data_IF_311951488232
#
_entry.id   IF_311951488232
#
_cell.length_a   1.000
_cell.length_b   1.000
_cell.length_c   1.000
_cell.angle_alpha   90.00
_cell.angle_beta   90.00
_cell.angle_gamma   90.00
#
_symmetry.space_group_name_H-M   'P 1'
#
loop_
_entity.id
_entity.type
_entity.pdbx_description
1 polymer ?
#
# COMPACT_ATOMS: atom_id res chain seq x y z
N UNK A 1 -6.28 3.23 14.77
CA UNK A 1 -5.72 4.30 13.57
C UNK A 1 -4.93 3.66 12.96
N UNK A 2 -4.92 3.87 11.16
CA UNK A 2 -4.21 3.20 11.01
C UNK A 2 -3.41 4.21 10.09
N UNK A 3 -2.05 4.26 9.75
CA UNK A 3 -1.00 5.37 8.87
C UNK A 3 -0.60 4.85 7.69
N UNK A 4 -0.58 5.58 6.74
CA UNK A 4 -0.11 4.90 5.83
C UNK A 4 1.09 5.73 5.42
N UNK A 5 2.62 5.19 5.02
CA UNK A 5 3.83 6.48 4.81
C UNK A 5 4.22 5.84 3.26
N UNK A 6 4.67 6.68 2.44
CA UNK A 6 5.38 6.65 1.08
C UNK A 6 6.75 7.38 1.29
N UNK A 7 7.95 6.91 1.07
CA UNK A 7 8.97 8.02 0.97
C UNK A 7 9.45 7.63 -0.29
N UNK A 8 9.90 8.77 -1.04
CA UNK A 8 10.64 8.99 -2.25
C UNK A 8 12.09 9.05 -1.42
N UNK A 9 13.32 8.37 -2.23
CA UNK A 9 14.70 8.71 -1.90
C UNK A 9 15.62 8.70 -2.82
N UNK A 10 16.51 9.53 -2.24
CA UNK A 10 17.64 9.44 -3.62
C UNK A 10 18.37 8.23 -3.96
N UNK A 11 18.67 7.62 -5.08
CA UNK A 11 19.95 6.65 -5.66
C UNK A 11 20.79 5.96 -4.67
N UNK A 12 21.21 6.80 -3.95
CA UNK A 12 22.35 6.93 -2.90
C UNK A 12 21.75 6.45 -1.42
N UNK A 13 20.50 6.51 -1.50
CA UNK A 13 19.79 6.06 -0.26
C UNK A 13 19.00 4.87 -0.36
N UNK A 14 19.43 3.91 -1.32
CA UNK A 14 18.56 2.43 -1.73
C UNK A 14 19.57 1.15 -0.67
N UNK A 15 20.83 1.55 -0.48
CA UNK A 15 20.80 0.47 0.50
C UNK A 15 20.79 0.87 2.08
N UNK A 16 20.46 2.19 2.35
CA UNK A 16 19.95 2.34 3.77
C UNK A 16 18.53 1.57 3.38
N UNK A 17 17.78 2.02 2.72
CA UNK A 17 16.52 1.33 2.44
C UNK A 17 16.00 -0.03 2.45
N UNK A 18 17.02 -0.62 1.63
CA UNK A 18 16.68 -2.09 1.99
C UNK A 18 17.15 -2.94 3.64
N UNK A 19 18.03 -2.03 3.92
CA UNK A 19 18.69 -2.29 5.29
C UNK A 19 17.57 -2.36 6.22
N UNK A 20 16.81 -0.80 6.06
CA UNK A 20 15.74 -0.15 6.94
C UNK A 20 14.66 -1.30 6.49
N UNK A 21 14.26 -2.10 5.40
CA UNK A 21 12.95 -3.26 5.32
C UNK A 21 13.57 -4.36 6.31
N UNK A 22 14.77 -4.34 6.24
CA UNK A 22 15.33 -5.74 7.37
C UNK A 22 15.26 -5.41 8.56
N UNK A 23 15.15 -4.27 8.90
CA UNK A 23 16.02 -4.28 10.68
C UNK A 23 14.61 -3.55 10.85
N UNK A 24 13.80 -2.69 10.26
CA UNK A 24 12.60 -1.88 11.00
C UNK A 24 11.59 -3.22 11.35
N UNK A 25 11.49 -4.33 11.27
CA UNK A 25 10.53 -5.29 11.22
C UNK A 25 10.85 -5.66 13.03
N UNK A 26 12.09 -4.94 13.30
CA UNK A 26 11.96 -5.50 14.98
C UNK A 26 11.80 -4.42 15.86
N UNK A 27 11.97 -3.76 15.47
CA UNK A 27 11.66 -2.04 15.74
C UNK A 27 10.05 -2.00 16.39
N UNK A 28 9.38 -2.56 15.05
CA UNK A 28 8.13 -2.13 14.56
C UNK A 28 7.25 -3.83 15.66
N UNK A 29 7.84 -4.46 15.56
CA UNK A 29 7.36 -6.25 16.06
C UNK A 29 7.71 -6.15 17.78
N UNK A 30 8.42 -4.89 18.47
CA UNK A 30 8.67 -5.27 19.66
C UNK A 30 7.74 -3.44 20.30
N UNK A 31 7.31 -2.66 19.24
CA UNK A 31 6.52 -1.50 19.38
C UNK A 31 5.30 -1.88 20.25
N UNK A 32 5.12 -1.20 21.61
CA UNK A 32 3.84 -1.68 22.45
C UNK A 32 2.59 -0.85 21.60
N UNK A 33 3.43 0.54 20.95
CA UNK A 33 2.69 1.44 19.69
C UNK A 33 1.47 0.97 18.66
N UNK A 34 2.88 -0.24 18.03
CA UNK A 34 1.89 -1.16 16.84
C UNK A 34 1.47 -2.39 16.57
N UNK A 35 0.13 -2.41 16.69
CA UNK A 35 -0.35 -4.06 16.85
C UNK A 35 -0.53 -4.75 15.25
N UNK A 36 -0.27 -3.83 14.20
CA UNK A 36 -0.38 -4.81 12.72
C UNK A 36 0.67 -3.28 12.07
N UNK A 37 1.65 -4.28 10.93
CA UNK A 37 2.73 -3.32 10.05
C UNK A 37 2.74 -4.24 9.16
N UNK A 38 2.58 -3.53 8.17
CA UNK A 38 3.63 -4.07 6.39
C UNK A 38 4.04 -3.04 5.99
N UNK A 39 5.28 -3.10 5.99
CA UNK A 39 6.50 -2.85 4.90
C UNK A 39 6.64 -3.11 3.45
N UNK A 40 6.45 -1.79 2.92
CA UNK A 40 6.31 -2.24 1.30
C UNK A 40 7.43 -1.77 0.47
N UNK A 41 7.91 -2.57 -0.75
CA UNK A 41 7.99 -2.06 -2.12
C UNK A 41 6.81 -1.39 -3.01
N UNK A 42 7.55 -0.89 -3.81
CA UNK A 42 6.71 -0.37 -4.68
C UNK A 42 6.64 -0.40 -6.26
N UNK A 43 6.17 -0.04 -7.35
CA UNK A 43 5.98 -0.26 -8.45
C UNK A 43 5.59 0.98 -9.34
N UNK A 44 6.44 0.76 -9.95
CA UNK A 44 5.63 2.30 -11.25
C UNK A 44 4.57 2.40 -11.76
N UNK A 45 3.04 1.35 -11.00
CA UNK A 45 2.05 0.72 -11.30
C UNK A 45 1.76 1.34 -12.82
N UNK A 46 3.23 0.66 -13.96
CA UNK A 46 2.47 0.33 -15.51
C UNK A 46 2.47 -1.16 -15.44
N UNK A 47 2.81 -2.12 -15.08
CA UNK A 47 2.82 -3.16 -15.29
C UNK A 47 2.50 -4.63 -14.29
N UNK A 48 2.81 -3.79 -12.88
CA UNK A 48 2.49 -4.47 -11.61
C UNK A 48 3.58 -5.90 -11.36
N UNK A 49 4.51 -5.91 -12.42
CA UNK A 49 5.31 -7.21 -12.44
C UNK A 49 6.70 -6.68 -11.64
N UNK A 50 7.38 -7.73 -11.36
CA UNK A 50 9.12 -7.48 -10.23
C UNK A 50 9.83 -6.46 -11.67
N UNK A 51 9.53 -6.48 -13.31
CA UNK A 51 10.54 -5.55 -13.64
C UNK A 51 9.88 -3.64 -13.38
N UNK A 52 8.66 -3.84 -12.81
CA UNK A 52 7.65 -2.25 -12.23
C UNK A 52 8.10 -1.75 -10.90
N UNK A 53 9.16 -2.63 -10.65
CA UNK A 53 9.27 -2.29 -8.99
C UNK A 53 10.32 -1.16 -9.24
N UNK A 54 9.64 -0.21 -8.25
CA UNK A 54 10.45 1.23 -7.83
C UNK A 54 11.44 1.20 -6.48
N UNK A 55 12.67 0.96 -6.97
CA UNK A 55 13.78 1.27 -5.83
C UNK A 55 13.86 2.22 -5.43
N UNK A 56 12.91 3.88 -5.88
CA UNK A 56 12.90 5.13 -5.24
C UNK A 56 12.25 5.28 -4.27
N UNK A 57 11.15 4.27 -4.20
CA UNK A 57 9.44 4.57 -3.47
C UNK A 57 9.55 3.30 -2.42
N UNK A 58 9.29 3.82 -1.51
CA UNK A 58 9.10 2.82 -0.17
C UNK A 58 7.99 3.09 0.51
N UNK A 59 7.05 1.86 1.08
CA UNK A 59 5.85 2.21 1.87
C UNK A 59 6.33 1.92 2.98
N UNK A 60 4.90 2.04 4.00
CA UNK A 60 4.69 1.46 5.23
C UNK A 60 3.39 1.60 5.81
N UNK A 61 2.76 0.45 5.68
CA UNK A 61 0.94 0.87 6.37
C UNK A 61 1.23 -0.20 7.71
N UNK A 62 0.74 0.59 8.81
CA UNK A 62 0.83 0.29 9.92
C UNK A 62 -0.74 0.86 10.69
N UNK A 63 -1.18 0.20 11.89
CA UNK A 63 -2.09 0.10 12.50
C UNK A 63 -1.25 -0.02 13.85
N UNK A 64 -1.78 1.74 14.45
CA UNK A 64 -0.92 2.21 15.77
C UNK A 64 -2.38 2.34 16.61
N UNK A 65 -1.83 2.77 17.99
CA UNK A 65 -2.54 3.29 19.08
C UNK A 65 -2.33 4.70 19.00
N UNK A 66 -1.43 5.05 18.88
CA UNK A 66 -1.14 6.76 18.91
C UNK A 66 -0.33 6.95 17.89
N UNK A 67 -0.68 7.79 16.82
CA UNK A 67 -0.07 8.61 15.64
C UNK A 67 0.68 9.28 16.09
N UNK A 68 1.09 10.21 17.06
CA UNK A 68 1.59 11.05 16.99
C UNK A 68 3.27 10.38 17.86
N UNK A 69 3.04 9.66 18.67
CA UNK A 69 3.80 8.96 18.97
C UNK A 69 4.43 8.31 18.16
N UNK A 70 4.03 7.54 16.94
CA UNK A 70 4.66 6.38 16.11
C UNK A 70 5.14 7.98 15.27
N UNK A 71 4.64 8.97 14.73
CA UNK A 71 5.25 10.05 13.71
C UNK A 71 6.83 10.11 14.51
N UNK A 72 6.75 10.32 15.65
CA UNK A 72 7.57 10.65 16.33
C UNK A 72 9.08 9.46 16.64
N UNK A 73 8.36 8.32 16.44
CA UNK A 73 9.23 6.88 15.97
C UNK A 73 10.90 7.16 15.22
N UNK A 74 11.60 5.96 16.23
CA UNK A 74 13.38 6.11 15.21
C UNK A 74 12.93 5.80 14.15
N UNK A 75 11.52 4.76 13.90
CA UNK A 75 11.56 4.04 12.11
C UNK A 75 11.29 5.53 11.42
N UNK A 76 10.19 6.06 11.59
CA UNK A 76 9.78 7.06 11.11
C UNK A 76 10.79 8.39 10.33
N UNK A 77 11.05 8.70 11.79
CA UNK A 77 12.52 9.40 11.91
C UNK A 77 13.53 9.15 10.84
N UNK A 78 14.03 7.94 11.07
CA UNK A 78 14.75 7.39 9.78
C UNK A 78 14.96 7.69 8.59
N UNK A 79 13.67 7.18 8.18
CA UNK A 79 12.71 7.34 6.70
C UNK A 79 12.96 8.64 6.26
N UNK A 80 12.20 9.46 7.08
CA UNK A 80 12.18 11.12 6.89
C UNK A 80 13.24 11.97 6.49
N UNK A 81 14.56 11.54 7.15
CA UNK A 81 16.05 11.62 7.15
C UNK A 81 16.78 11.25 6.13
N UNK A 82 16.47 10.30 5.19
CA UNK A 82 16.73 9.91 4.16
C UNK A 82 16.26 10.10 2.63
N UNK A 83 14.42 10.90 3.23
CA UNK A 83 13.86 10.86 1.83
C UNK A 83 13.66 12.34 1.15
N UNK A 84 13.41 12.13 0.35
CA UNK A 84 13.12 13.74 -0.60
C UNK A 84 11.70 13.86 -0.42
N UNK A 85 10.93 13.10 -0.53
CA UNK A 85 9.37 13.50 -0.32
C UNK A 85 8.56 12.61 0.56
N UNK A 86 7.32 12.71 0.86
CA UNK A 86 6.51 11.54 1.94
C UNK A 86 5.30 11.92 1.53
N UNK A 87 4.69 10.67 1.33
CA UNK A 87 3.55 11.08 1.29
C UNK A 87 2.73 10.39 2.62
N UNK A 88 2.33 10.86 3.77
CA UNK A 88 1.54 10.59 4.63
C UNK A 88 -0.09 10.31 4.92
N UNK A 89 -0.78 9.29 4.69
CA UNK A 89 -2.23 9.67 5.33
C UNK A 89 -2.71 8.84 6.64
N UNK A 90 -3.38 9.40 7.37
CA UNK A 90 -4.49 8.48 8.73
C UNK A 90 -5.42 8.11 7.95
N UNK A 91 -5.88 7.05 8.04
CA UNK A 91 -7.06 6.54 7.46
C UNK A 91 -7.65 5.71 8.84
N UNK A 92 -8.83 5.68 8.67
CA UNK A 92 -9.73 4.65 9.22
C UNK A 92 -10.89 3.93 8.71
N UNK A 93 -10.45 2.38 8.56
CA UNK A 93 -11.32 1.74 8.24
C UNK A 93 -13.08 1.95 7.90
N UNK A 94 -13.44 1.89 6.54
CA UNK A 94 -15.14 1.96 6.42
C UNK A 94 -15.17 0.46 6.02
N UNK A 95 -14.36 -0.31 5.29
CA UNK A 95 -14.47 -1.82 5.40
C UNK A 95 -13.57 -2.40 5.10
N UNK A 96 -13.59 -3.75 5.52
CA UNK A 96 -12.33 -4.99 5.72
C UNK A 96 -12.68 -6.09 4.90
N UNK A 97 -12.28 -6.74 4.12
CA UNK A 97 -12.39 -8.21 3.41
C UNK A 97 -11.48 -9.14 3.69
N UNK A 98 -11.08 -10.00 3.88
CA UNK A 98 -10.12 -11.20 3.82
C UNK A 98 -9.00 -10.57 5.34
N UNK A 99 -7.77 -11.68 5.25
CA UNK A 99 -7.12 -11.93 6.29
C UNK A 99 -5.48 -10.78 5.23
N UNK A 100 -5.21 -10.39 6.44
CA UNK A 100 -3.71 -10.08 5.77
C UNK A 100 -2.53 -10.65 6.63
N UNK A 101 -1.73 -11.88 6.31
CA UNK A 101 -0.73 -12.20 6.46
C UNK A 101 -1.48 -13.23 7.84
N UNK A 102 -2.51 -13.66 7.39
CA UNK A 102 -3.33 -14.70 8.77
C UNK A 102 -4.28 -14.11 9.78
N UNK A 103 -4.32 -12.63 9.91
CA UNK A 103 -4.81 -11.62 10.29
C UNK A 103 -5.86 -10.76 9.94
N UNK A 104 -7.02 -10.07 10.67
CA UNK A 104 -7.79 -9.19 9.74
C UNK A 104 -7.41 -7.74 10.83
N UNK A 105 -6.64 -6.96 10.39
CA UNK A 105 -6.04 -5.77 11.34
C UNK A 105 -6.94 -4.86 11.17
N UNK A 106 -7.46 -4.46 10.19
CA UNK A 106 -8.38 -3.29 10.12
C UNK A 106 -10.28 -3.70 10.28
N UNK A 107 -10.72 -3.02 11.40
CA UNK A 107 -12.10 -3.35 11.71
C UNK A 107 -12.19 -2.29 11.53
N UNK A 108 -13.82 -2.46 10.40
CA UNK A 108 -14.63 -1.19 10.48
C UNK A 108 -14.83 -0.39 11.42
N UNK A 109 -14.26 1.01 11.86
CA UNK A 109 -14.70 1.83 12.27
C UNK A 109 -16.01 2.69 12.23
N UNK A 110 -16.07 3.28 10.79
CA UNK A 110 -16.56 4.31 10.89
C UNK A 110 -17.87 3.79 9.19
N UNK A 111 -18.79 4.09 9.57
CA UNK A 111 -20.33 3.76 8.83
C UNK A 111 -20.49 4.92 7.77
N UNK A 112 -20.81 6.29 7.85
CA UNK A 112 -20.70 6.55 7.16
C UNK A 112 -19.95 7.95 6.51
N UNK A 113 -19.31 7.39 5.42
CA UNK A 113 -18.21 8.50 5.24
C UNK A 113 -18.04 9.24 3.55
N UNK A 114 -18.30 10.45 3.59
CA UNK A 114 -18.58 11.19 2.25
C UNK A 114 -17.18 11.56 1.82
N UNK A 115 -16.21 12.16 2.09
CA UNK A 115 -14.69 12.55 1.57
C UNK A 115 -14.20 11.08 0.62
N UNK A 116 -13.17 11.59 0.58
CA UNK A 116 -12.19 10.74 -0.33
C UNK A 116 -11.77 9.44 0.54
N UNK A 117 -11.84 8.39 -0.19
CA UNK A 117 -11.79 7.26 0.47
C UNK A 117 -9.50 6.52 -0.16
N UNK A 118 -8.88 5.79 0.41
CA UNK A 118 -7.79 4.94 0.23
C UNK A 118 -8.49 3.53 0.45
N UNK A 119 -8.42 2.70 -0.95
CA UNK A 119 -8.25 0.97 -0.84
C UNK A 119 -6.83 0.42 -1.12
N UNK A 120 -6.75 -0.24 -0.53
CA UNK A 120 -5.77 -1.68 -0.24
C UNK A 120 -6.12 -2.76 -1.07
N UNK A 121 -5.93 -2.66 -2.27
CA UNK A 121 -6.84 -4.09 -2.79
C UNK A 121 -5.15 -5.38 -2.92
N UNK A 122 -5.24 -6.44 -2.48
CA UNK A 122 -4.09 -7.44 -2.49
C UNK A 122 -4.38 -8.62 -3.22
N UNK A 123 -3.08 -8.87 -3.91
CA UNK A 123 -3.50 -10.89 -3.99
C UNK A 123 -2.27 -11.68 -3.99
N UNK A 124 -2.50 -12.74 -3.52
CA UNK A 124 -1.94 -13.89 -3.43
C UNK A 124 -1.79 -14.50 -5.04
N UNK A 125 -0.62 -14.46 -5.76
CA UNK A 125 -0.63 -14.86 -6.90
C UNK A 125 0.15 -16.58 -6.60
N UNK A 126 -0.71 -17.73 -7.26
CA UNK A 126 -0.14 -18.71 -6.76
C UNK A 126 1.24 -18.96 -7.70
N UNK A 127 1.94 -19.44 -7.71
CA UNK A 127 3.68 -19.45 -8.20
C UNK A 127 3.04 -19.81 -9.77
N UNK A 128 2.83 -20.88 -9.85
CA UNK A 128 1.91 -21.22 -11.45
C UNK A 128 1.34 -20.17 -12.46
N UNK A 129 0.48 -19.96 -11.42
CA UNK A 129 -0.40 -18.91 -12.28
C UNK A 129 0.18 -16.96 -12.50
N UNK A 130 0.85 -17.41 -12.28
CA UNK A 130 1.95 -16.16 -12.50
C UNK A 130 1.75 -15.39 -13.66
N UNK A 131 2.59 -16.24 -14.85
CA UNK A 131 2.19 -15.71 -15.94
C UNK A 131 1.09 -15.70 -16.77
N UNK A 132 0.21 -16.24 -16.36
CA UNK A 132 -1.43 -15.82 -16.74
C UNK A 132 -2.09 -14.78 -16.34
N UNK A 133 -1.94 -14.33 -15.10
CA UNK A 133 -2.06 -13.43 -14.17
C UNK A 133 -1.46 -11.77 -14.85
N UNK A 134 0.08 -12.16 -15.17
CA UNK A 134 0.51 -10.91 -15.94
C UNK A 134 0.24 -10.96 -16.97
N UNK A 135 -0.24 -11.51 -17.70
CA UNK A 135 -1.00 -11.06 -19.34
C UNK A 135 -2.42 -10.17 -19.12
N UNK A 136 -2.90 -10.83 -17.81
CA UNK A 136 -4.17 -10.23 -17.56
C UNK A 136 -4.48 -8.91 -16.98
N UNK A 137 -3.08 -8.20 -15.93
CA UNK A 137 -2.67 -7.19 -15.81
C UNK A 137 -2.74 -5.97 -16.42
N UNK A 138 -2.19 -5.79 -17.57
CA UNK A 138 -2.16 -4.69 -18.40
C UNK A 138 -3.57 -3.82 -18.27
N UNK A 139 -4.91 -4.72 -19.33
CA UNK A 139 -5.72 -3.90 -19.58
C UNK A 139 -6.64 -3.48 -18.08
N UNK A 140 -6.42 -3.92 -16.64
CA UNK A 140 -7.15 -3.66 -15.88
C UNK A 140 -6.05 -2.21 -15.22
N UNK A 141 -4.62 -2.29 -15.34
CA UNK A 141 -3.91 -1.09 -15.47
C UNK A 141 -4.55 0.33 -15.91
N UNK A 142 -4.70 0.17 -17.15
CA UNK A 142 -4.96 1.03 -18.21
C UNK A 142 -6.65 1.48 -17.55
N UNK A 143 -7.19 0.54 -17.31
CA UNK A 143 -8.62 0.43 -16.74
C UNK A 143 -8.73 1.39 -15.54
N UNK A 144 -7.72 1.31 -14.75
CA UNK A 144 -7.85 1.77 -13.41
C UNK A 144 -7.42 2.94 -13.36
N UNK A 145 -6.23 3.54 -14.00
CA UNK A 145 -5.79 5.10 -14.63
C UNK A 145 -6.52 5.84 -15.04
N UNK A 146 -7.72 5.22 -15.94
CA UNK A 146 -8.94 6.50 -16.80
C UNK A 146 -9.91 5.97 -15.96
N UNK A 147 -10.14 5.61 -14.44
CA UNK A 147 -11.08 5.37 -13.92
C UNK A 147 -11.86 6.99 -13.17
N UNK A 148 -12.97 7.31 -13.78
CA UNK A 148 -14.04 8.59 -12.84
C UNK A 148 -13.33 8.44 -11.16
N UNK A 149 -12.90 9.17 -10.46
CA UNK A 149 -12.91 9.73 -9.36
C UNK A 149 -11.32 9.23 -9.22
N UNK A 150 -10.88 8.49 -9.73
CA UNK A 150 -8.85 8.16 -9.11
C UNK A 150 -8.50 9.23 -9.58
N UNK A 151 -7.97 9.54 -7.70
CA UNK A 151 -7.01 10.22 -7.71
C UNK A 151 -5.33 10.27 -7.92
N UNK A 152 -5.31 9.08 -7.17
CA UNK A 152 -4.01 8.54 -7.21
C UNK A 152 -3.63 6.83 -7.61
N UNK A 153 -2.77 5.83 -7.67
CA UNK A 153 -2.63 4.73 -7.44
C UNK A 153 -1.23 4.03 -7.62
N UNK A 154 -0.62 3.45 -7.10
CA UNK A 154 0.67 2.58 -6.73
C UNK A 154 0.65 1.43 -6.74
N UNK A 155 1.42 0.35 -7.17
CA UNK A 155 1.61 -0.53 -6.97
C UNK A 155 2.16 -0.96 -5.56
N UNK A 156 2.11 -1.77 -4.86
CA UNK A 156 2.63 -2.35 -3.74
C UNK A 156 2.85 -3.77 -3.50
N UNK A 157 4.00 -4.21 -2.95
CA UNK A 157 4.16 -5.53 -2.86
C UNK A 157 4.80 -5.33 -1.37
N UNK A 158 4.81 -6.63 -0.42
CA UNK A 158 5.71 -7.07 0.21
C UNK A 158 6.61 -7.85 0.19
N UNK A 159 6.93 -8.49 -0.94
CA UNK A 159 8.19 -9.77 -1.79
C UNK A 159 7.92 -9.62 -3.04
N UNK A 160 8.87 -9.29 -3.76
CA UNK A 160 9.34 -9.38 -4.85
C UNK A 160 8.18 -10.41 -5.90
N UNK A 161 8.02 -11.21 -5.59
CA UNK A 161 7.01 -12.25 -6.00
C UNK A 161 6.02 -12.65 -5.21
N UNK A 162 4.88 -12.59 -5.97
CA UNK A 162 3.87 -13.63 -5.19
C UNK A 162 2.84 -12.51 -4.30
N UNK A 163 3.21 -11.40 -3.68
CA UNK A 163 2.71 -10.80 -2.85
C UNK A 163 2.50 -9.36 -3.42
N UNK A 164 1.92 -9.33 -4.07
CA UNK A 164 1.23 -7.58 -4.67
C UNK A 164 -0.14 -7.30 -4.69
N UNK A 165 -0.18 -5.87 -4.64
CA UNK A 165 -1.60 -5.31 -4.79
C UNK A 165 -1.43 -4.08 -4.67
N UNK A 166 -2.39 -2.86 -4.48
CA UNK A 166 -2.67 -1.32 -4.71
C UNK A 166 -3.34 -0.84 -3.62
N UNK A 167 -2.38 0.35 -3.97
CA UNK A 167 -2.56 1.55 -3.09
C UNK A 167 -3.27 2.09 -3.97
N UNK A 168 -4.65 3.07 -3.53
CA UNK A 168 -5.39 3.98 -4.33
C UNK A 168 -6.35 5.20 -3.66
N UNK A 169 -6.17 5.93 -4.30
CA UNK A 169 -6.94 7.18 -3.75
C UNK A 169 -7.91 7.66 -4.73
N UNK A 170 -9.24 7.43 -3.69
CA UNK A 170 -10.43 8.23 -4.88
C UNK A 170 -10.97 9.30 -4.57
N UNK A 171 -11.59 10.08 -4.83
CA UNK A 171 -12.96 11.35 -4.86
C UNK A 171 -14.08 10.74 -3.70
N UNK A 172 -14.15 9.54 -3.69
CA UNK A 172 -15.72 8.87 -2.95
C UNK A 172 -15.47 7.41 -2.98
N UNK A 173 -16.77 6.88 -1.92
CA UNK A 173 -16.68 5.67 -2.10
C UNK A 173 -17.80 4.96 -3.10
N UNK A 174 -18.17 5.70 -3.83
CA UNK A 174 -18.82 5.55 -4.57
C UNK A 174 -18.41 5.60 -5.96
N UNK A 175 -17.49 5.96 -6.45
CA UNK A 175 -16.20 6.19 -7.51
C UNK A 175 -15.44 5.02 -7.60
N UNK A 176 -15.09 4.39 -6.22
CA UNK A 176 -14.30 3.14 -6.53
C UNK A 176 -15.39 2.13 -6.34
N UNK A 177 -16.49 2.09 -5.79
CA UNK A 177 -17.50 0.77 -6.15
C UNK A 177 -18.25 0.69 -7.75
N UNK A 178 -18.20 1.98 -8.01
CA UNK A 178 -18.13 2.05 -9.83
C UNK A 178 -17.46 1.23 -10.56
N UNK A 179 -16.15 1.69 -10.12
CA UNK A 179 -14.92 1.31 -11.18
C UNK A 179 -15.13 -0.22 -10.78
N UNK A 180 -15.20 -1.07 -9.85
CA UNK A 180 -14.97 -2.57 -9.01
C UNK A 180 -16.31 -3.34 -9.36
N UNK A 181 -17.24 -2.63 -9.61
CA UNK A 181 -18.72 -3.39 -10.23
C UNK A 181 -19.13 -3.34 -11.64
N UNK A 182 -18.70 -2.37 -12.24
CA UNK A 182 -19.40 -1.72 -13.38
C UNK A 182 -18.19 -1.36 -14.61
N UNK A 183 -16.76 -1.56 -13.84
CA UNK A 183 -15.33 -1.44 -14.84
C UNK A 183 -15.50 -2.90 -16.12
N UNK A 184 -15.37 -2.41 -17.53
CA UNK A 184 -15.37 -3.18 -18.39
C UNK A 184 -14.69 -4.58 -18.52
N UNK A 185 -13.31 -4.03 -17.42
CA UNK A 185 -12.25 -5.26 -17.18
C UNK A 185 -12.70 -6.20 -16.31
N UNK A 186 -13.85 -6.43 -15.34
CA UNK A 186 -14.26 -7.17 -14.77
C UNK A 186 -15.61 -8.19 -15.48
N UNK A 187 -16.34 -7.70 -16.84
CA UNK A 187 -17.41 -8.66 -17.67
C UNK A 187 -16.42 -9.55 -18.39
#
# INVERSE_FOLDING_TARGET
>A
MIVAYFWTIKPRAIPFAILAMALDRFALTRSKNVGFYKSLGTGKGETFTPADANSLRWGLVAQVNDIDAFDQSSVVKRWRKNSIGEFRAVLEPISSHGKWAGKEPFVASVKDWTGPVAAITRARIKWHQNFRFWSSVPPVTISLKSAPGLMAAIGIGEAPIGLQGTFSLWESSAAIKDFAYKGAAHQ
#
